data_IF_883665411043
#
_entry.id   IF_883665411043
#
_cell.length_a   1.000
_cell.length_b   1.000
_cell.length_c   1.000
_cell.angle_alpha   90.00
_cell.angle_beta   90.00
_cell.angle_gamma   90.00
#
_symmetry.space_group_name_H-M   'P 1'
#
loop_
_entity.id
_entity.type
_entity.pdbx_description
1 polymer ?
#
# COMPACT_ATOMS: atom_id res chain seq x y z
N UNK A 1 -5.88 7.94 -1.78
CA UNK A 1 -4.73 7.81 -1.52
C UNK A 1 -5.06 6.13 -1.26
N UNK A 2 -4.48 5.11 -1.04
CA UNK A 2 -4.08 3.76 -0.97
C UNK A 2 -6.08 3.46 -0.05
N UNK A 3 -5.72 4.22 1.10
CA UNK A 3 -6.62 3.78 2.40
C UNK A 3 -8.19 4.48 1.58
N UNK A 4 -7.37 5.66 1.24
CA UNK A 4 -9.55 5.89 0.42
C UNK A 4 -9.96 5.03 -0.43
N UNK A 5 -9.00 4.27 -1.48
CA UNK A 5 -9.47 3.19 -2.39
C UNK A 5 -9.92 2.07 -1.75
N UNK A 6 -9.17 1.63 -0.69
CA UNK A 6 -10.11 0.40 0.02
C UNK A 6 -10.82 0.60 0.41
N UNK A 7 -11.32 2.09 1.04
CA UNK A 7 -12.58 2.14 1.79
C UNK A 7 -13.64 1.98 0.86
N UNK A 8 -13.38 2.71 -0.48
CA UNK A 8 -14.94 3.33 -1.68
C UNK A 8 -14.74 1.41 -2.27
N UNK A 9 -13.74 0.94 -2.47
CA UNK A 9 -13.87 -0.58 -2.70
C UNK A 9 -13.99 -2.04 -2.02
N UNK A 10 -14.54 -1.29 -0.45
CA UNK A 10 -14.81 -2.32 0.18
C UNK A 10 -13.36 -3.32 0.67
N UNK A 11 -12.55 -2.99 0.29
CA UNK A 11 -11.09 -4.29 0.22
C UNK A 11 -10.57 -4.24 1.77
N UNK A 12 -10.39 -5.09 2.02
CA UNK A 12 -9.61 -5.20 3.39
C UNK A 12 -7.79 -4.55 3.23
N UNK A 13 -7.27 -5.27 2.67
CA UNK A 13 -5.71 -5.06 2.38
C UNK A 13 -5.37 -4.56 1.11
N UNK A 14 -3.94 -3.56 1.52
CA UNK A 14 -3.37 -3.27 0.09
C UNK A 14 -2.07 -2.94 0.60
N UNK A 15 -1.20 -3.00 -0.93
CA UNK A 15 0.32 -3.10 -0.92
C UNK A 15 0.68 -1.66 -1.36
N UNK A 16 1.44 -1.06 -0.45
CA UNK A 16 2.32 0.14 -1.10
C UNK A 16 3.62 -0.32 -1.47
N UNK A 17 4.48 -0.01 -3.03
CA UNK A 17 5.76 0.20 -2.98
C UNK A 17 6.62 1.07 -3.82
N UNK A 18 7.84 1.20 -2.68
CA UNK A 18 8.76 2.30 -3.76
C UNK A 18 10.14 1.52 -3.83
N UNK A 19 10.74 1.94 -5.19
CA UNK A 19 11.67 1.98 -5.55
C UNK A 19 12.62 2.72 -5.11
N UNK A 20 14.17 2.75 -4.79
CA UNK A 20 14.92 3.76 -3.70
C UNK A 20 16.54 3.26 -4.67
N UNK A 21 16.76 4.57 -4.22
CA UNK A 21 18.30 4.54 -5.63
C UNK A 21 19.58 3.40 -4.84
N UNK A 22 20.33 2.95 -6.20
CA UNK A 22 21.17 1.59 -5.42
C UNK A 22 20.63 0.24 -5.44
N UNK A 23 19.22 0.36 -5.66
CA UNK A 23 19.32 -1.43 -6.23
C UNK A 23 18.02 -1.88 -4.56
N UNK A 24 17.82 -0.73 -3.65
CA UNK A 24 16.87 -1.12 -3.17
C UNK A 24 15.13 -0.97 -2.99
N UNK A 25 14.36 -1.89 -1.90
CA UNK A 25 12.96 -1.03 -2.10
C UNK A 25 12.00 -1.61 -0.90
N UNK A 26 11.35 -0.98 -0.57
CA UNK A 26 10.26 -0.86 0.97
C UNK A 26 8.85 -1.20 0.15
N UNK A 27 8.25 -2.01 1.23
CA UNK A 27 7.48 -2.28 1.04
C UNK A 27 6.44 -2.64 2.03
N UNK A 28 4.70 -2.00 1.98
CA UNK A 28 4.24 -1.75 3.33
C UNK A 28 3.00 -2.32 3.07
N UNK A 29 2.29 -3.46 3.95
CA UNK A 29 1.47 -3.88 3.92
C UNK A 29 0.27 -3.28 4.70
N UNK A 30 -0.97 -2.73 4.20
CA UNK A 30 -1.79 -1.85 4.91
C UNK A 30 -3.02 -2.44 5.12
N UNK A 31 -3.90 -2.93 6.19
CA UNK A 31 -5.05 -3.63 6.74
C UNK A 31 -6.01 -1.95 6.95
N UNK A 32 -7.01 -2.14 6.15
CA UNK A 32 -8.13 -1.14 6.62
C UNK A 32 -9.10 -2.16 7.50
N UNK A 33 -8.85 -1.36 8.82
CA UNK A 33 -9.81 -1.19 9.72
C UNK A 33 -11.41 -1.12 9.71
#
# INVERSE_FOLDING_TARGET
>A
TLLDELERRKLRYGLATLCVGGGMGIATIVERL
#
